data_IF_770896496763
#
_entry.id   IF_770896496763
#
_cell.length_a   1.000
_cell.length_b   1.000
_cell.length_c   1.000
_cell.angle_alpha   90.00
_cell.angle_beta   90.00
_cell.angle_gamma   90.00
#
_symmetry.space_group_name_H-M   'P 1'
#
loop_
_entity.id
_entity.type
_entity.pdbx_description
1 polymer ?
#
# COMPACT_ATOMS: atom_id res chain seq x y z
N UNK A 1 -9.35 15.33 13.88
CA UNK A 1 -8.49 14.79 13.92
C UNK A 1 -8.49 13.12 13.13
N UNK A 2 -8.35 12.56 11.93
CA UNK A 2 -8.05 10.92 11.55
C UNK A 2 -7.05 10.45 12.21
N UNK A 3 -7.48 9.18 12.75
CA UNK A 3 -5.97 8.29 13.21
C UNK A 3 -5.85 8.27 11.67
N UNK A 4 -4.29 8.29 12.01
CA UNK A 4 -3.10 7.71 10.57
C UNK A 4 -3.37 6.59 10.79
N UNK A 5 -3.59 5.90 11.75
CA UNK A 5 -3.40 3.81 11.54
C UNK A 5 -4.76 3.42 11.80
N UNK A 6 -5.80 4.27 11.80
CA UNK A 6 -7.06 3.61 10.69
C UNK A 6 -6.97 4.04 9.72
N UNK A 7 -6.65 4.95 9.00
CA UNK A 7 -6.44 5.11 7.54
C UNK A 7 -5.40 4.03 6.92
N UNK A 8 -4.17 4.05 7.27
CA UNK A 8 -3.44 3.29 7.28
C UNK A 8 -3.89 1.61 6.87
N UNK A 9 -4.88 1.34 7.63
CA UNK A 9 -5.47 -0.03 7.80
C UNK A 9 -6.70 0.02 6.37
N UNK A 10 -7.72 1.15 6.68
CA UNK A 10 -7.93 1.24 5.48
C UNK A 10 -7.75 0.95 4.08
N UNK A 11 -6.51 1.80 4.02
CA UNK A 11 -5.56 1.74 2.99
C UNK A 11 -4.80 0.24 2.26
N UNK A 12 -5.01 -0.50 3.66
CA UNK A 12 -3.93 -1.72 3.80
C UNK A 12 -5.47 -2.42 2.86
N UNK A 13 -6.39 -2.32 3.60
CA UNK A 13 -7.51 -3.43 3.53
C UNK A 13 -8.11 -3.08 1.39
N UNK A 14 -7.76 -1.87 0.74
CA UNK A 14 -8.18 -1.00 -0.50
C UNK A 14 -6.79 -1.84 -1.43
N UNK A 15 -5.61 -1.34 -0.86
CA UNK A 15 -4.69 -2.15 -1.57
C UNK A 15 -4.35 -3.48 -1.96
N UNK A 16 -5.15 -4.39 -0.59
CA UNK A 16 -5.09 -5.70 -0.90
C UNK A 16 -6.88 -6.17 -1.97
N UNK A 17 -7.68 -5.56 -1.96
CA UNK A 17 -8.38 -5.57 -3.19
C UNK A 17 -8.35 -5.66 -4.34
N UNK A 18 -7.62 -3.97 -4.69
CA UNK A 18 -6.95 -3.94 -5.68
C UNK A 18 -6.04 -5.27 -6.57
N UNK A 19 -5.51 -5.65 -5.70
CA UNK A 19 -4.54 -6.50 -6.12
C UNK A 19 -5.26 -8.00 -6.36
N UNK A 20 -6.46 -8.26 -5.59
CA UNK A 20 -6.86 -9.05 -6.34
C UNK A 20 -7.90 -9.42 -7.49
N UNK A 21 -8.14 -7.85 -7.50
CA UNK A 21 -9.31 -7.33 -9.01
C UNK A 21 -8.07 -7.37 -9.89
N UNK A 22 -6.99 -6.93 -9.88
CA UNK A 22 -5.51 -7.20 -10.75
C UNK A 22 -5.76 -8.68 -11.43
N UNK A 23 -5.21 -9.55 -10.32
CA UNK A 23 -5.34 -10.98 -10.38
C UNK A 23 -6.06 -11.37 -11.29
N UNK A 24 -7.45 -11.90 -10.50
CA UNK A 24 -8.81 -11.75 -11.49
C UNK A 24 -8.74 -11.25 -13.13
N UNK A 25 -8.44 -10.36 -12.85
CA UNK A 25 -8.32 -9.53 -14.45
C UNK A 25 -7.68 -10.43 -15.29
N UNK A 26 -6.31 -10.67 -14.73
CA UNK A 26 -5.27 -11.57 -15.56
C UNK A 26 -5.54 -13.04 -15.93
N UNK A 27 -5.91 -13.35 -15.30
CA UNK A 27 -6.87 -14.52 -15.58
C UNK A 27 -7.70 -14.54 -16.74
N UNK A 28 -9.11 -13.10 -16.47
CA UNK A 28 -9.79 -13.24 -17.35
C UNK A 28 -9.23 -12.48 -18.83
N UNK A 29 -8.67 -11.71 -19.19
CA UNK A 29 -8.60 -10.73 -20.57
C UNK A 29 -7.04 -10.92 -21.06
N UNK A 30 -6.14 -11.70 -19.95
CA UNK A 30 -4.60 -12.03 -20.52
C UNK A 30 -3.86 -10.22 -20.48
N UNK A 31 -2.97 -10.47 -21.00
CA UNK A 31 -1.59 -9.67 -20.02
C UNK A 31 -1.83 -7.98 -20.70
N UNK A 32 -2.60 -7.99 -22.13
CA UNK A 32 -2.70 -6.56 -22.60
C UNK A 32 -4.15 -5.97 -23.12
N UNK A 33 -4.89 -6.36 -21.78
CA UNK A 33 -6.25 -5.74 -21.90
C UNK A 33 -6.16 -4.46 -21.30
N UNK A 34 -6.76 -3.47 -21.81
CA UNK A 34 -7.22 -2.16 -21.66
C UNK A 34 -7.95 -2.18 -20.14
N UNK A 35 -8.76 -3.29 -19.59
CA UNK A 35 -9.16 -3.63 -18.44
C UNK A 35 -8.33 -4.07 -17.04
N UNK A 36 -6.82 -4.53 -17.70
CA UNK A 36 -5.96 -5.01 -16.83
C UNK A 36 -5.27 -3.43 -16.88
N UNK A 37 -4.86 -2.80 -17.67
CA UNK A 37 -4.01 -1.33 -17.54
C UNK A 37 -5.29 -0.56 -16.60
N UNK A 38 -6.12 -0.23 -16.56
CA UNK A 38 -6.87 0.00 -15.38
C UNK A 38 -6.49 -0.05 -14.18
N UNK A 39 -6.79 -1.79 -14.02
CA UNK A 39 -6.66 -2.65 -12.81
C UNK A 39 -5.03 -2.18 -12.15
N UNK A 40 -4.11 -2.10 -13.09
CA UNK A 40 -3.05 -2.21 -12.51
C UNK A 40 -2.68 -0.12 -12.23
N UNK A 41 -3.61 0.76 -13.17
CA UNK A 41 -3.49 1.83 -12.05
C UNK A 41 -3.91 2.32 -10.91
N UNK A 42 -5.29 1.51 -11.02
CA UNK A 42 -6.19 1.44 -9.37
C UNK A 42 -4.77 0.89 -8.21
N UNK A 43 -4.66 -0.24 -8.45
CA UNK A 43 -3.57 -1.01 -7.67
C UNK A 43 -2.23 -0.09 -7.45
N UNK A 44 -1.70 0.73 -8.23
CA UNK A 44 -0.47 1.16 -8.15
C UNK A 44 -0.99 2.93 -7.27
N UNK A 45 -2.24 3.74 -7.20
CA UNK A 45 -2.57 4.59 -6.44
C UNK A 45 -2.88 4.32 -4.92
N UNK A 46 -3.37 2.84 -4.85
CA UNK A 46 -3.70 2.25 -3.46
C UNK A 46 -2.48 2.20 -2.54
N UNK A 47 -1.63 1.38 -3.75
CA UNK A 47 -0.15 1.42 -2.95
C UNK A 47 0.57 2.57 -2.47
N UNK A 48 0.49 3.38 -3.48
CA UNK A 48 0.98 5.05 -3.41
C UNK A 48 0.30 5.92 -2.17
N UNK A 49 -0.71 5.99 -2.10
CA UNK A 49 -1.53 6.47 -0.77
C UNK A 49 -1.19 5.14 0.27
N UNK A 50 -1.14 3.97 0.19
CA UNK A 50 -0.69 3.44 1.29
C UNK A 50 0.48 3.43 2.35
N UNK A 51 1.71 3.53 0.73
CA UNK A 51 3.03 3.98 1.20
C UNK A 51 2.93 5.19 1.84
N UNK A 52 2.44 6.29 1.66
CA UNK A 52 2.27 7.67 2.02
C UNK A 52 1.68 7.68 3.44
N UNK A 53 0.90 7.21 3.68
CA UNK A 53 0.72 6.84 5.22
C UNK A 53 1.11 6.26 5.89
N UNK A 54 2.35 5.35 5.71
CA UNK A 54 3.46 4.34 6.24
C UNK A 54 4.02 5.51 6.76
N UNK A 55 4.37 5.75 5.95
CA UNK A 55 5.95 7.39 6.09
C UNK A 55 5.22 8.38 7.41
N UNK A 56 4.26 8.77 6.89
CA UNK A 56 3.30 9.70 7.73
C UNK A 56 2.63 8.67 9.20
N UNK A 57 2.60 7.78 9.20
CA UNK A 57 2.36 6.85 10.69
C UNK A 57 4.12 6.91 11.44
N UNK A 58 5.29 6.60 10.76
CA UNK A 58 5.93 6.74 10.91
C UNK A 58 6.69 7.98 11.61
N UNK A 59 6.62 9.20 11.28
CA UNK A 59 6.91 10.80 11.15
C UNK A 59 6.32 11.05 12.56
N UNK A 60 5.07 11.05 12.13
CA UNK A 60 3.90 11.09 13.50
C UNK A 60 4.68 10.60 15.23
N UNK A 61 5.60 9.16 14.98
CA UNK A 61 6.11 8.98 16.05
C UNK A 61 5.45 7.53 16.19
N UNK A 62 5.08 6.99 15.36
CA UNK A 62 4.37 5.43 15.75
C UNK A 62 5.55 4.64 15.28
N UNK A 63 5.86 3.48 16.46
CA UNK A 63 6.67 2.63 16.25
C UNK A 63 6.47 1.74 14.96
N UNK A 64 7.83 1.23 14.35
CA UNK A 64 7.62 0.08 13.16
C UNK A 64 6.30 -1.10 13.28
N UNK A 65 6.50 -1.81 14.92
CA UNK A 65 5.98 -2.68 14.95
C UNK A 65 4.36 -2.76 15.04
N UNK A 66 3.95 -1.49 15.14
CA UNK A 66 2.19 -0.45 15.04
C UNK A 66 1.94 -0.23 13.83
N UNK A 67 3.05 0.31 13.02
CA UNK A 67 2.79 0.51 12.02
C UNK A 67 2.54 -0.90 11.20
N UNK A 68 3.95 -1.55 11.24
CA UNK A 68 3.66 -2.57 10.14
C UNK A 68 2.14 -3.81 10.25
N UNK A 69 1.70 -3.52 12.26
CA UNK A 69 0.56 -4.18 11.78
C UNK A 69 -0.63 -3.82 11.67
N UNK A 70 -0.61 -2.30 11.64
CA UNK A 70 -2.13 -1.63 10.87
C UNK A 70 -1.94 -1.46 9.17
N UNK A 71 -0.83 -1.94 8.78
CA UNK A 71 -0.16 -1.75 7.03
C UNK A 71 -0.56 -3.33 7.11
N UNK A 72 -0.93 -4.37 7.64
CA UNK A 72 -0.52 -5.50 7.23
C UNK A 72 0.49 -6.20 6.58
N UNK A 73 1.40 -6.26 7.15
CA UNK A 73 3.15 -6.62 6.32
C UNK A 73 4.11 -6.94 7.51
N UNK A 74 4.99 -7.38 7.45
CA UNK A 74 6.10 -7.70 8.10
C UNK A 74 7.03 -6.25 8.75
N UNK A 75 7.54 -6.28 10.22
CA UNK A 75 8.32 -5.08 10.11
C UNK A 75 9.61 -4.50 9.20
N UNK A 76 9.86 -5.99 8.74
CA UNK A 76 10.68 -5.58 7.25
C UNK A 76 10.65 -5.00 6.45
N UNK A 77 9.17 -5.24 5.36
CA UNK A 77 9.26 -4.47 4.82
C UNK A 77 8.61 -3.01 4.84
N UNK A 78 8.39 -2.33 6.32
CA UNK A 78 8.32 -1.33 6.90
C UNK A 78 9.42 -0.24 6.90
N UNK A 79 10.33 -1.00 7.11
CA UNK A 79 11.71 -0.53 7.16
C UNK A 79 12.23 -1.22 5.97
N UNK A 80 11.78 -1.65 5.18
CA UNK A 80 12.65 -1.37 3.52
C UNK A 80 12.03 -0.18 2.98
N UNK A 81 10.81 0.48 3.47
CA UNK A 81 9.84 1.28 2.56
C UNK A 81 10.80 2.73 3.29
N UNK A 82 11.36 2.68 4.44
CA UNK A 82 11.48 3.74 5.08
C UNK A 82 13.04 4.20 4.62
N UNK A 83 13.71 3.21 4.29
CA UNK A 83 14.81 2.93 3.81
C UNK A 83 14.83 3.90 2.45
N UNK A 84 14.31 2.96 1.36
CA UNK A 84 13.59 3.78 0.23
C UNK A 84 13.19 5.38 -0.18
N UNK A 85 12.48 5.99 0.87
CA UNK A 85 11.94 6.70 1.45
C UNK A 85 13.25 7.83 1.23
N UNK A 86 14.00 7.52 2.61
CA UNK A 86 14.92 8.21 2.64
C UNK A 86 16.36 8.29 1.61
N UNK A 87 16.77 7.22 0.89
CA UNK A 87 17.56 7.10 -0.56
C UNK A 87 17.18 8.54 -1.42
N UNK A 88 15.50 8.65 -1.56
CA UNK A 88 15.00 9.24 -2.24
C UNK A 88 14.63 10.72 -2.49
N UNK A 89 15.02 11.25 -1.20
CA UNK A 89 15.44 12.14 -0.66
C UNK A 89 16.68 13.04 -0.95
#
# INVERSE_FOLDING_TARGET
MTDVLAELRAAAAVKRAARHRLADATAEHGPRSPELAQHHQAHDTAVERWVRLLLDAHETGHSTVVVARAAGVAPSSVHYRLQQAAASN
#
